data_IF_244698039311
#
_entry.id   IF_244698039311
#
_cell.length_a   1.000
_cell.length_b   1.000
_cell.length_c   1.000
_cell.angle_alpha   90.00
_cell.angle_beta   90.00
_cell.angle_gamma   90.00
#
_symmetry.space_group_name_H-M   'P 1'
#
loop_
_entity.id
_entity.type
_entity.pdbx_description
1 polymer ?
#
# COMPACT_ATOMS: atom_id res chain seq x y z
N UNK A 1 1.13 -32.49 46.32
CA UNK A 1 1.35 -32.46 45.10
C UNK A 1 0.92 -30.93 43.91
N UNK A 2 1.72 -30.85 42.98
CA UNK A 2 1.70 -29.30 42.50
C UNK A 2 0.84 -29.93 41.38
N UNK A 3 -0.59 -29.00 41.59
CA UNK A 3 -1.50 -28.72 40.25
C UNK A 3 -0.83 -27.69 39.16
N UNK A 4 0.27 -28.54 38.53
CA UNK A 4 0.70 -27.54 36.83
C UNK A 4 -0.68 -26.86 36.36
N UNK A 5 -0.41 -25.59 36.64
CA UNK A 5 -0.84 -24.28 36.10
C UNK A 5 -0.63 -24.41 34.67
N UNK A 6 -1.58 -25.42 33.42
CA UNK A 6 -1.13 -25.25 31.84
C UNK A 6 -1.87 -23.75 31.70
N UNK A 7 -1.18 -22.96 31.75
CA UNK A 7 -1.81 -21.27 31.02
C UNK A 7 -1.84 -22.05 30.07
N UNK A 8 -2.93 -21.57 29.62
CA UNK A 8 -4.11 -21.22 27.95
C UNK A 8 -2.58 -20.46 27.23
N UNK A 9 -1.78 -21.42 26.66
CA UNK A 9 -0.12 -20.42 25.45
C UNK A 9 -1.75 -19.65 25.06
N UNK A 10 -1.73 -18.24 24.82
CA UNK A 10 -2.48 -17.86 24.27
C UNK A 10 -2.22 -17.69 22.56
N UNK A 11 -2.95 -17.72 21.97
CA UNK A 11 -3.46 -18.38 20.21
C UNK A 11 -2.70 -16.68 19.59
N UNK A 12 -1.14 -16.93 19.31
CA UNK A 12 -1.37 -15.17 18.82
C UNK A 12 -0.80 -15.97 17.07
N UNK A 13 -2.33 -15.20 16.55
CA UNK A 13 -2.78 -15.36 15.10
C UNK A 13 -1.47 -15.26 14.47
N UNK A 14 -1.15 -15.99 13.72
CA UNK A 14 0.32 -15.77 12.63
C UNK A 14 -0.03 -14.54 12.56
N UNK A 15 1.68 -13.55 12.47
CA UNK A 15 1.73 -12.19 11.71
C UNK A 15 1.35 -12.19 10.47
N UNK A 16 0.05 -11.76 9.84
CA UNK A 16 -0.36 -11.72 8.23
C UNK A 16 1.07 -10.39 8.21
N UNK A 17 1.88 -11.63 7.35
CA UNK A 17 2.94 -11.10 6.53
C UNK A 17 2.25 -10.14 5.07
N UNK A 18 1.40 -8.93 5.53
CA UNK A 18 1.32 -8.16 5.11
C UNK A 18 2.10 -6.74 4.58
N UNK A 19 1.83 -6.07 3.41
CA UNK A 19 2.77 -4.95 3.49
C UNK A 19 1.44 -4.11 3.20
N UNK A 20 1.37 -3.14 4.40
CA UNK A 20 0.90 -1.69 4.31
C UNK A 20 1.43 -0.57 3.37
N UNK A 21 0.46 0.24 2.81
CA UNK A 21 0.63 1.18 1.75
C UNK A 21 -0.35 2.06 2.05
N UNK A 22 0.37 3.52 2.08
CA UNK A 22 -0.50 4.67 2.49
C UNK A 22 -0.24 5.25 1.05
N UNK A 23 -1.94 5.87 0.58
CA UNK A 23 -1.80 6.23 -0.85
C UNK A 23 -2.76 7.77 -0.44
N UNK A 24 -2.08 8.54 -1.24
CA UNK A 24 -2.88 10.06 -0.39
C UNK A 24 -2.69 10.31 -1.94
N UNK A 25 -4.01 11.05 -2.44
CA UNK A 25 -4.30 11.36 -3.67
C UNK A 25 -5.32 12.78 -3.94
N UNK A 26 -5.44 13.04 -4.78
CA UNK A 26 -5.92 14.09 -5.29
C UNK A 26 -6.13 14.16 -6.72
N UNK A 27 -7.58 15.03 -6.80
CA UNK A 27 -7.62 15.47 -8.74
C UNK A 27 -6.92 17.05 -8.67
N UNK A 28 -6.73 17.46 -9.65
CA UNK A 28 -6.26 18.49 -10.27
C UNK A 28 -8.34 19.25 -10.67
N UNK A 29 -8.27 20.18 -10.03
CA UNK A 29 -9.58 20.29 -11.15
C UNK A 29 -9.41 21.39 -11.91
N UNK A 30 -10.54 21.14 -12.97
CA UNK A 30 -10.08 21.35 -14.38
C UNK A 30 -10.44 20.76 -15.76
N UNK A 31 -10.53 19.66 -15.70
CA UNK A 31 -11.38 18.51 -16.31
C UNK A 31 -12.59 18.77 -16.89
N UNK A 32 -12.42 19.87 -17.92
CA UNK A 32 -14.10 20.29 -19.20
C UNK A 32 -14.87 18.91 -19.38
N UNK A 33 -13.85 17.75 -19.80
CA UNK A 33 -14.24 16.86 -19.81
C UNK A 33 -13.78 15.45 -19.47
N UNK A 34 -14.97 14.12 -19.73
CA UNK A 34 -14.44 13.15 -18.73
C UNK A 34 -13.66 12.66 -19.25
N UNK A 35 -13.26 12.45 -20.48
CA UNK A 35 -11.54 11.72 -20.67
C UNK A 35 -10.66 12.60 -19.98
N UNK A 36 -10.10 13.80 -19.85
CA UNK A 36 -9.64 14.43 -19.16
C UNK A 36 -9.42 14.06 -17.67
N UNK A 37 -10.78 13.69 -16.97
CA UNK A 37 -10.93 13.51 -15.32
C UNK A 37 -10.14 12.47 -14.85
N UNK A 38 -9.83 11.91 -15.86
CA UNK A 38 -9.07 10.12 -15.78
C UNK A 38 -7.52 10.60 -15.44
N UNK A 39 -7.22 11.62 -16.05
CA UNK A 39 -6.03 11.93 -16.15
C UNK A 39 -5.35 13.12 -14.94
N UNK A 40 -6.55 13.30 -14.67
CA UNK A 40 -6.96 14.62 -13.59
C UNK A 40 -6.45 13.32 -12.21
N UNK A 41 -6.29 12.37 -11.96
CA UNK A 41 -6.05 11.62 -10.92
C UNK A 41 -4.28 12.02 -10.28
N UNK A 42 -3.42 11.93 -9.21
CA UNK A 42 -2.52 12.28 -8.95
C UNK A 42 -2.53 11.82 -7.72
N UNK A 43 -1.44 11.61 -7.43
CA UNK A 43 -1.27 11.03 -5.71
C UNK A 43 0.46 10.59 -5.77
N UNK A 44 0.61 10.01 -4.61
CA UNK A 44 1.94 9.38 -3.24
C UNK A 44 1.80 8.08 -3.42
N UNK A 45 2.58 7.04 -3.08
CA UNK A 45 2.38 5.81 -2.57
C UNK A 45 3.43 5.65 -1.31
N UNK A 46 3.53 5.44 -0.46
CA UNK A 46 4.20 5.49 1.09
C UNK A 46 4.18 4.28 2.01
N UNK A 47 4.85 4.08 2.71
CA UNK A 47 4.81 2.98 3.32
C UNK A 47 4.49 3.74 5.12
N UNK A 48 4.25 2.68 6.33
CA UNK A 48 3.72 3.13 7.68
C UNK A 48 5.13 3.67 8.28
N UNK A 49 6.48 3.43 7.28
CA UNK A 49 7.84 4.68 8.13
C UNK A 49 7.94 5.69 7.97
N UNK A 50 6.38 6.27 6.61
CA UNK A 50 6.38 7.13 6.20
C UNK A 50 7.63 7.89 4.86
N UNK A 51 8.24 6.76 4.59
CA UNK A 51 8.75 6.96 3.26
C UNK A 51 7.91 6.59 2.06
N UNK A 52 8.20 7.94 1.44
CA UNK A 52 7.43 7.77 -0.35
C UNK A 52 8.38 6.80 -1.37
N UNK A 53 7.15 5.85 -1.28
CA UNK A 53 7.41 4.94 -2.31
C UNK A 53 7.49 5.39 -4.16
N UNK A 54 6.59 6.48 -4.45
CA UNK A 54 6.61 7.12 -5.30
C UNK A 54 5.26 7.68 -5.83
N UNK A 55 5.38 8.68 -6.93
CA UNK A 55 4.32 9.42 -7.08
C UNK A 55 3.64 8.68 -8.36
N UNK A 56 2.06 9.31 -8.69
CA UNK A 56 1.39 8.74 -10.36
C UNK A 56 0.09 9.99 -10.88
N UNK A 57 0.65 9.83 -11.97
CA UNK A 57 -0.25 10.50 -12.62
C UNK A 57 -1.20 10.17 -13.41
N UNK A 58 -2.85 9.30 -12.90
CA UNK A 58 -3.45 8.97 -13.94
C UNK A 58 -3.78 7.14 -12.83
N UNK A 59 -4.74 6.68 -12.90
CA UNK A 59 -5.29 5.72 -12.84
C UNK A 59 -4.04 4.01 -13.24
N UNK A 60 -3.68 4.57 -14.80
CA UNK A 60 -2.70 3.80 -14.81
C UNK A 60 -1.23 3.32 -14.12
N UNK A 61 -0.81 4.71 -14.57
CA UNK A 61 0.64 4.74 -13.39
C UNK A 61 0.19 4.29 -11.83
N UNK A 62 -1.15 4.70 -11.37
CA UNK A 62 -1.40 4.43 -9.90
C UNK A 62 -1.18 2.43 -10.38
N UNK A 63 -1.80 1.92 -11.07
CA UNK A 63 -1.57 0.44 -11.27
C UNK A 63 -0.46 0.37 -11.31
N UNK A 64 0.42 0.76 -12.20
CA UNK A 64 1.93 0.74 -12.44
C UNK A 64 2.67 0.48 -10.91
N UNK A 65 3.01 1.44 -10.47
CA UNK A 65 3.19 1.66 -9.65
C UNK A 65 2.85 0.91 -8.06
N UNK A 66 1.82 -0.13 -8.10
CA UNK A 66 1.16 -0.51 -6.83
C UNK A 66 1.71 -1.99 -7.96
N UNK A 67 1.95 -2.71 -9.05
CA UNK A 67 2.59 -3.61 -9.64
C UNK A 67 4.13 -3.80 -9.39
N UNK A 68 4.46 -2.88 -8.83
CA UNK A 68 6.32 -2.75 -8.69
C UNK A 68 6.31 -2.80 -6.99
N UNK A 69 5.31 -2.21 -6.51
CA UNK A 69 6.07 -1.95 -5.34
C UNK A 69 5.51 -3.01 -4.49
N UNK A 70 4.53 -4.27 -4.79
CA UNK A 70 3.84 -5.51 -4.58
C UNK A 70 4.39 -6.53 -5.17
N UNK A 71 5.46 -6.41 -6.21
CA UNK A 71 6.50 -7.33 -6.74
C UNK A 71 7.65 -7.07 -6.93
N UNK A 72 8.35 -5.95 -6.49
CA UNK A 72 9.52 -5.53 -6.43
C UNK A 72 10.19 -6.14 -4.77
N UNK A 73 9.35 -7.43 -3.81
CA UNK A 73 10.38 -7.94 -3.03
C UNK A 73 12.26 -8.09 -3.83
N UNK A 74 12.07 -7.89 -4.95
CA UNK A 74 13.47 -8.43 -4.98
C UNK A 74 14.32 -6.83 -6.67
N UNK A 75 15.68 -6.40 -6.48
CA UNK A 75 15.88 -5.58 -7.45
C UNK A 75 16.12 -6.42 -8.44
N UNK A 76 16.25 -6.33 -9.47
CA UNK A 76 17.24 -6.82 -10.37
C UNK A 76 18.70 -6.58 -10.35
N UNK A 77 19.61 -7.49 -9.85
CA UNK A 77 20.96 -7.84 -10.01
C UNK A 77 21.34 -7.44 -11.53
#
# INVERSE_FOLDING_TARGET
MDDGDAADEPDIPPRASGITLIIRWWREGGARDPGEARHALRGTIGDLSGRTLGSFAGLEALFRLLRKVMGNGAPPG
#
